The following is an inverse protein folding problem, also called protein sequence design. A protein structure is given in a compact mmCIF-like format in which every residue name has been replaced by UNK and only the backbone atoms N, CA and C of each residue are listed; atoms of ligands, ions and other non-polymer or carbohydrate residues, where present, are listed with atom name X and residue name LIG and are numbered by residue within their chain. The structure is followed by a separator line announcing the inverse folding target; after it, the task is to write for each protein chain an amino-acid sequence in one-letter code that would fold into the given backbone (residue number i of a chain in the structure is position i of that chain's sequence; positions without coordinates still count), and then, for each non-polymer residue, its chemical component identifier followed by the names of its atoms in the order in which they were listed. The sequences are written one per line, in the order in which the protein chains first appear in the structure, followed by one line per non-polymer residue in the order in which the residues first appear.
data_IF_373991133604
#
_entry.id   IF_373991133604
#
_cell.length_a   1.000
_cell.length_b   1.000
_cell.length_c   1.000
_cell.angle_alpha   90.00
_cell.angle_beta   90.00
_cell.angle_gamma   90.00
#
_symmetry.space_group_name_H-M   'P 1'
#
loop_
_entity.id
_entity.type
_entity.pdbx_description
1 polymer ?
#
# COMPACT_ATOMS: atom_id res chain seq x y z
N UNK A 1 13.68 31.81 30.75
CA UNK A 1 13.61 30.48 30.81
C UNK A 1 12.40 29.46 30.49
N UNK A 2 11.23 30.08 30.78
CA UNK A 2 10.27 29.91 30.56
C UNK A 2 9.59 29.51 29.09
N UNK A 3 10.15 30.99 27.93
CA UNK A 3 9.83 31.10 26.32
C UNK A 3 10.33 30.01 25.85
N UNK A 4 11.42 29.39 26.39
CA UNK A 4 12.70 28.63 25.71
C UNK A 4 11.83 26.94 25.77
N UNK A 5 10.84 26.52 27.35
CA UNK A 5 10.48 25.26 27.15
C UNK A 5 9.03 25.56 26.51
N UNK A 6 8.89 26.20 26.19
CA UNK A 6 7.03 26.24 25.17
C UNK A 6 7.53 26.22 23.89
N UNK A 7 8.52 26.78 23.29
CA UNK A 7 9.27 26.36 21.73
C UNK A 7 9.32 24.54 21.73
N UNK A 8 10.23 23.91 23.08
CA UNK A 8 10.42 22.83 22.73
C UNK A 8 9.24 21.64 23.07
N UNK A 9 8.15 21.92 23.43
CA UNK A 9 7.03 21.22 23.40
C UNK A 9 6.53 21.15 21.97
N UNK A 10 6.42 22.35 21.24
CA UNK A 10 5.58 21.97 19.96
C UNK A 10 6.29 21.49 18.97
N UNK A 11 7.31 20.88 19.32
CA UNK A 11 8.30 20.09 18.11
C UNK A 11 8.17 18.62 17.72
N UNK A 12 7.48 18.26 19.30
CA UNK A 12 7.42 16.74 19.40
C UNK A 12 6.05 15.97 18.60
N UNK A 13 5.41 16.28 17.70
CA UNK A 13 4.22 15.65 17.64
C UNK A 13 3.92 15.51 16.02
N UNK A 14 5.13 15.28 15.09
CA UNK A 14 4.66 15.10 13.93
C UNK A 14 5.26 13.70 13.39
N UNK A 15 4.08 12.81 13.75
CA UNK A 15 3.75 11.47 13.57
C UNK A 15 3.36 11.40 12.00
N UNK A 16 4.37 11.48 10.99
CA UNK A 16 4.72 11.20 9.19
C UNK A 16 3.41 9.86 9.41
N UNK A 17 2.47 10.23 8.64
CA UNK A 17 2.30 8.70 8.01
C UNK A 17 2.50 8.87 6.48
N UNK A 18 3.30 7.73 5.78
CA UNK A 18 3.65 7.99 4.43
C UNK A 18 2.35 6.90 3.98
N UNK A 19 1.74 7.50 2.70
CA UNK A 19 1.06 5.76 1.71
C UNK A 19 1.59 6.44 0.45
N UNK A 20 1.71 5.41 -0.57
CA UNK A 20 2.30 4.81 -1.42
C UNK A 20 1.60 3.92 -2.26
N UNK A 21 1.54 4.10 -3.63
CA UNK A 21 0.58 3.24 -4.72
C UNK A 21 -0.23 3.65 -4.98
N UNK A 22 -1.13 2.90 -5.15
CA UNK A 22 -2.50 3.34 -5.81
C UNK A 22 -3.77 3.19 -4.98
N UNK A 23 -3.98 5.05 -4.77
CA UNK A 23 -4.54 5.05 -3.62
C UNK A 23 -6.04 4.50 -3.73
N UNK A 24 -6.68 4.13 -4.49
CA UNK A 24 -7.85 3.59 -5.37
C UNK A 24 -7.92 2.38 -4.32
N UNK A 25 -7.03 1.47 -3.86
CA UNK A 25 -6.86 0.36 -3.07
C UNK A 25 -6.64 0.22 -1.44
N UNK A 26 -7.00 1.51 -1.21
CA UNK A 26 -6.99 2.38 0.26
C UNK A 26 -7.82 1.66 1.29
N UNK A 27 -8.86 1.69 0.72
CA UNK A 27 -10.08 0.64 1.53
C UNK A 27 -10.39 -0.03 0.82
N UNK A 28 -10.16 -0.76 -0.19
CA UNK A 28 -10.32 -1.84 -0.83
C UNK A 28 -10.55 -3.25 -0.27
N UNK A 29 -10.59 -4.00 0.37
CA UNK A 29 -10.52 -5.46 1.11
C UNK A 29 -10.68 -6.42 0.04
N UNK A 30 -10.80 -7.85 -0.09
CA UNK A 30 -11.14 -9.05 -0.71
C UNK A 30 -12.39 -9.19 -0.71
N UNK A 31 -12.99 -9.19 0.29
CA UNK A 31 -14.72 -8.80 0.00
C UNK A 31 -15.26 -7.73 -1.03
N UNK A 32 -14.63 -6.15 -0.68
CA UNK A 32 -15.01 -5.09 -1.35
C UNK A 32 -14.84 -5.57 -3.35
N UNK A 33 -13.64 -5.84 -3.42
CA UNK A 33 -13.11 -5.92 -4.70
C UNK A 33 -13.88 -6.89 -5.34
N UNK A 34 -14.53 -8.21 -4.74
CA UNK A 34 -15.64 -9.26 -5.03
C UNK A 34 -16.90 -8.93 -4.88
N UNK A 35 -17.22 -7.81 -4.62
CA UNK A 35 -18.42 -6.99 -5.32
C UNK A 35 -18.41 -6.10 -6.44
N UNK A 36 -17.41 -5.73 -6.42
CA UNK A 36 -16.85 -4.68 -8.04
C UNK A 36 -16.62 -5.48 -9.16
N UNK A 37 -16.15 -6.91 -8.86
CA UNK A 37 -15.03 -7.35 -10.07
C UNK A 37 -16.10 -8.60 -9.92
N UNK A 38 -16.43 -8.69 -11.05
CA UNK A 38 -17.07 -10.12 -11.97
C UNK A 38 -16.28 -11.14 -12.89
N UNK A 39 -15.96 -11.98 -12.90
CA UNK A 39 -15.15 -12.78 -13.37
C UNK A 39 -16.06 -13.35 -14.57
N UNK A 40 -15.71 -12.90 -16.19
CA UNK A 40 -16.06 -13.36 -17.00
C UNK A 40 -17.17 -12.39 -17.33
N UNK A 41 -17.53 -11.36 -16.74
CA UNK A 41 -18.36 -9.90 -17.39
C UNK A 41 -17.75 -8.45 -17.15
N UNK A 42 -16.78 -8.26 -15.66
CA UNK A 42 -16.26 -7.04 -15.86
C UNK A 42 -14.91 -6.94 -16.98
N UNK A 43 -15.20 -5.48 -17.16
CA UNK A 43 -14.00 -5.46 -18.40
C UNK A 43 -12.76 -4.91 -18.18
N UNK A 44 -12.10 -4.87 -18.94
CA UNK A 44 -10.76 -4.25 -18.73
C UNK A 44 -10.79 -2.30 -18.34
N UNK A 45 -12.32 -1.76 -19.26
CA UNK A 45 -12.13 -0.55 -19.15
C UNK A 45 -12.94 -0.14 -17.93
N UNK A 46 -13.94 -1.16 -17.61
CA UNK A 46 -14.66 -1.34 -16.18
C UNK A 46 -13.31 -1.32 -14.85
N UNK A 47 -12.69 -2.11 -15.18
CA UNK A 47 -11.36 -2.48 -14.04
C UNK A 47 -10.60 -0.90 -13.92
N UNK A 48 -10.27 -0.31 -15.17
CA UNK A 48 -9.23 1.23 -15.18
C UNK A 48 -10.42 2.14 -14.17
N UNK A 49 -11.73 1.97 -15.17
CA UNK A 49 -12.68 3.13 -14.30
C UNK A 49 -13.09 3.23 -12.80
N UNK A 50 -12.72 1.80 -11.82
CA UNK A 50 -12.50 1.45 -10.51
C UNK A 50 -11.43 1.87 -10.02
N UNK A 51 -10.42 1.09 -10.26
CA UNK A 51 -8.75 1.09 -9.77
C UNK A 51 -7.88 1.74 -10.65
N UNK A 52 -8.10 2.18 -11.48
CA UNK A 52 -7.19 3.55 -12.35
C UNK A 52 -6.41 2.63 -12.59
N UNK A 53 -5.47 2.88 -13.44
CA UNK A 53 -4.02 2.53 -14.34
C UNK A 53 -3.23 1.42 -13.46
N UNK A 54 -3.41 0.24 -14.02
CA UNK A 54 -2.42 -0.42 -13.00
C UNK A 54 -0.61 -0.05 -12.56
N UNK A 55 0.22 -0.80 -11.44
CA UNK A 55 0.81 -0.30 -11.39
C UNK A 55 2.25 -1.38 -12.37
N UNK A 56 1.81 -2.04 -12.71
CA UNK A 56 2.44 -3.07 -13.68
C UNK A 56 1.21 -3.54 -14.85
N UNK A 57 2.29 -4.02 -16.10
CA UNK A 57 0.96 -5.03 -16.61
C UNK A 57 2.13 -6.07 -17.48
N UNK A 58 1.29 -7.35 -17.33
CA UNK A 58 2.42 -8.25 -17.81
C UNK A 58 1.39 -9.53 -18.43
N UNK A 59 2.31 -10.34 -19.32
CA UNK A 59 1.65 -11.22 -20.20
C UNK A 59 1.97 -12.83 -19.47
N UNK A 60 0.94 -13.88 -19.74
CA UNK A 60 1.21 -14.77 -19.76
C UNK A 60 1.40 -15.16 -20.83
N UNK A 61 2.17 -16.58 -20.84
CA UNK A 61 2.87 -17.64 -21.96
C UNK A 61 1.75 -17.54 -22.97
N UNK A 62 0.36 -17.41 -22.75
CA UNK A 62 -0.94 -17.58 -23.46
C UNK A 62 -1.36 -16.29 -24.39
N UNK A 63 -0.07 -15.43 -24.12
CA UNK A 63 -0.63 -13.94 -24.53
C UNK A 63 -2.26 -13.31 -23.82
N UNK A 64 -2.60 -13.51 -22.72
CA UNK A 64 -3.21 -13.22 -21.34
C UNK A 64 -2.61 -12.20 -20.75
N UNK A 65 -3.33 -10.74 -20.35
CA UNK A 65 -2.81 -9.75 -20.07
C UNK A 65 -3.19 -9.90 -18.74
N UNK A 66 -2.24 -9.66 -17.95
CA UNK A 66 -2.06 -9.50 -16.02
C UNK A 66 -2.12 -8.73 -15.73
N UNK A 67 -2.71 -7.61 -15.16
CA UNK A 67 -2.57 -6.02 -14.62
C UNK A 67 -2.27 -6.58 -12.88
N UNK A 68 -1.56 -5.35 -11.90
CA UNK A 68 -1.30 -5.73 -10.93
C UNK A 68 -1.71 -4.19 -10.47
N UNK A 69 -1.86 -4.44 -9.08
CA UNK A 69 -2.03 -2.82 -8.24
C UNK A 69 -1.57 -3.38 -6.73
N UNK A 70 -1.31 -2.29 -6.78
CA UNK A 70 -0.51 -1.96 -5.04
C UNK A 70 -0.75 -0.90 -4.31
N UNK A 71 -0.98 -1.15 -2.97
CA UNK A 71 -1.07 0.25 -2.10
C UNK A 71 -0.08 -0.33 -0.95
N UNK A 72 0.50 0.76 -0.25
CA UNK A 72 1.18 0.56 0.71
C UNK A 72 1.14 1.63 1.53
N UNK A 73 0.45 1.49 2.90
CA UNK A 73 0.65 2.76 3.98
C UNK A 73 1.88 2.14 4.67
N UNK A 74 2.44 3.08 5.29
CA UNK A 74 3.69 2.97 5.94
C UNK A 74 3.38 3.82 7.18
N UNK A 75 3.12 3.90 8.09
CA UNK A 75 3.52 4.55 9.69
C UNK A 75 4.94 4.59 10.22
N UNK A 76 5.60 5.70 9.82
CA UNK A 76 7.09 5.60 10.59
C UNK A 76 6.82 5.76 11.95
N UNK A 77 7.44 5.53 12.93
CA UNK A 77 7.23 6.15 14.52
C UNK A 77 8.47 7.26 14.38
N UNK A 78 7.69 8.36 15.02
CA UNK A 78 8.45 9.83 15.17
C UNK A 78 10.00 9.85 15.53
N UNK A 79 10.22 8.52 16.59
CA UNK A 79 11.58 8.39 17.04
C UNK A 79 12.35 8.37 16.46
N UNK A 80 12.54 7.66 15.12
CA UNK A 80 13.48 7.68 13.88
C UNK A 80 13.88 8.88 13.63
N UNK A 81 13.36 9.84 14.02
CA UNK A 81 14.11 11.28 13.78
C UNK A 81 14.86 11.79 14.55
N UNK A 82 15.22 10.78 15.83
CA UNK A 82 16.35 11.30 16.84
C UNK A 82 17.69 11.20 16.61
N UNK A 83 18.53 11.67 16.20
CA UNK A 83 20.28 11.41 15.81
C UNK A 83 20.77 10.03 16.69
N UNK A 84 21.41 9.13 15.96
CA UNK A 84 21.65 7.92 16.55
C UNK A 84 20.85 6.78 17.28
N UNK A 85 19.38 7.41 17.73
CA UNK A 85 18.28 6.33 18.17
C UNK A 85 17.78 5.91 16.61
N UNK A 86 17.38 6.00 15.92
CA UNK A 86 17.25 5.58 14.18
C UNK A 86 18.24 4.14 13.83
N UNK A 87 19.43 4.32 14.45
CA UNK A 87 20.67 3.36 14.62
C UNK A 87 20.11 2.11 15.44
N UNK A 88 19.60 2.36 16.73
CA UNK A 88 19.35 1.58 17.71
C UNK A 88 17.47 0.91 17.63
N UNK A 89 16.76 1.44 17.18
CA UNK A 89 15.42 0.95 17.25
C UNK A 89 14.30 1.81 15.86
N UNK A 90 14.61 1.20 14.96
CA UNK A 90 13.55 1.37 13.80
C UNK A 90 12.97 0.28 13.81
N UNK A 91 11.50 0.60 14.02
CA UNK A 91 10.01 0.44 13.79
C UNK A 91 9.20 0.89 12.66
N UNK A 92 9.09 0.22 11.93
CA UNK A 92 8.10 0.79 10.75
C UNK A 92 6.83 -0.67 10.61
N UNK A 93 5.66 0.28 11.14
CA UNK A 93 4.05 -0.52 10.86
C UNK A 93 3.03 -0.10 9.72
N UNK A 94 3.06 -1.48 9.00
CA UNK A 94 2.22 -0.94 7.36
C UNK A 94 1.33 -2.04 7.32
N UNK A 95 0.53 -1.49 6.10
CA UNK A 95 -0.21 -2.49 5.43
C UNK A 95 0.16 -2.37 4.06
N UNK A 96 0.69 -3.73 3.43
CA UNK A 96 0.17 -3.75 1.92
C UNK A 96 -1.15 -4.33 1.52
N UNK A 97 -1.53 -3.70 0.99
CA UNK A 97 -2.25 -4.28 -0.42
C UNK A 97 -2.53 -4.40 -1.52
N UNK A 98 -2.32 -5.88 -2.26
CA UNK A 98 -2.05 -5.85 -3.58
C UNK A 98 -3.29 -6.49 -4.67
N UNK A 99 -3.43 -6.32 -5.40
CA UNK A 99 -4.66 -6.37 -6.54
C UNK A 99 -4.38 -7.28 -7.75
N UNK A 100 -4.32 -8.72 -7.94
CA UNK A 100 -3.46 -9.01 -9.35
C UNK A 100 -4.61 -9.57 -10.04
N UNK A 101 -4.92 -8.93 -11.26
CA UNK A 101 -6.31 -9.46 -12.15
C UNK A 101 -5.87 -10.24 -13.67
N UNK A 102 -6.32 -11.31 -13.72
CA UNK A 102 -5.76 -12.04 -14.93
C UNK A 102 -7.27 -11.66 -16.15
N UNK A 103 -6.66 -10.71 -17.13
CA UNK A 103 -7.90 -10.68 -18.62
C UNK A 103 -7.20 -12.04 -19.55
N UNK A 104 -8.81 -12.56 -19.99
CA UNK A 104 -8.74 -12.72 -20.99
C UNK A 104 -9.34 -12.42 -22.30
N UNK A 105 -9.04 -11.86 -23.29
CA UNK A 105 -9.61 -10.58 -24.30
C UNK A 105 -9.36 -9.79 -23.67
N UNK A 106 -11.21 -9.16 -23.27
CA UNK A 106 -11.53 -7.93 -22.54
C UNK A 106 -12.03 -7.93 -21.33
N UNK A 107 -12.13 -9.20 -21.07
CA UNK A 107 -12.61 -9.47 -19.48
C UNK A 107 -11.56 -10.21 -18.30
N UNK A 108 -12.39 -9.91 -17.54
CA UNK A 108 -11.86 -10.51 -16.19
C UNK A 108 -11.44 -11.93 -16.14
N UNK A 109 -10.61 -12.77 -16.23
CA UNK A 109 -10.90 -14.51 -16.25
C UNK A 109 -10.92 -14.52 -14.51
N UNK A 110 -10.09 -13.86 -14.18
CA UNK A 110 -9.04 -14.49 -12.27
C UNK A 110 -9.00 -12.84 -12.10
N UNK A 111 -9.08 -13.20 -10.81
CA UNK A 111 -8.16 -12.17 -9.77
C UNK A 111 -8.29 -12.85 -8.68
N UNK A 112 -7.23 -12.14 -7.83
CA UNK A 112 -6.62 -12.14 -6.11
C UNK A 112 -6.69 -11.03 -5.70
N UNK A 113 -6.95 -10.68 -4.45
CA UNK A 113 -6.36 -9.82 -3.17
C UNK A 113 -5.99 -10.21 -2.23
N UNK A 114 -4.44 -9.58 -2.20
CA UNK A 114 -3.82 -10.11 -1.13
C UNK A 114 -3.60 -9.01 0.09
N UNK A 115 -3.78 -9.01 1.49
CA UNK A 115 -3.43 -7.76 2.20
C UNK A 115 -2.19 -8.55 3.46
N UNK A 116 -0.75 -7.89 3.46
CA UNK A 116 -0.23 -8.09 4.40
C UNK A 116 0.53 -7.34 5.68
N UNK A 117 0.72 -7.64 6.54
CA UNK A 117 1.11 -6.59 7.62
C UNK A 117 2.22 -6.22 7.18
N UNK A 118 3.21 -5.07 7.02
CA UNK A 118 4.75 -4.82 7.15
C UNK A 118 4.97 -4.25 8.35
N UNK A 119 5.88 -4.83 8.83
CA UNK A 119 6.15 -5.14 9.88
C UNK A 119 8.11 -5.11 9.89
N UNK A 120 8.74 -3.81 9.91
CA UNK A 120 10.01 -4.03 9.57
C UNK A 120 10.52 -3.81 11.16
N UNK A 121 11.36 -4.23 11.76
CA UNK A 121 12.21 -3.97 12.90
C UNK A 121 13.59 -4.18 12.12
N UNK A 122 14.13 -2.72 12.58
CA UNK A 122 15.46 -2.75 11.72
C UNK A 122 16.75 -1.83 12.74
N UNK A 123 17.52 -2.35 13.42
CA UNK A 123 18.47 -1.69 14.38
C UNK A 123 19.38 -2.95 14.72
N UNK A 124 20.37 -2.17 15.50
CA UNK A 124 22.02 -3.22 15.89
C UNK A 124 21.45 -3.63 16.87
N UNK A 125 20.48 -3.45 17.91
CA UNK A 125 19.94 -3.91 19.02
C UNK A 125 18.84 -4.87 18.77
N UNK A 126 18.43 -5.54 17.85
CA UNK A 126 17.16 -6.68 17.31
C UNK A 126 18.02 -7.67 17.14
#
# INVERSE_FOLDING_TARGET
MKKFMLAAMLAATVAGCASSGNQQLKNETETSVQSKIQEGKTTKAEVKGLFGSPDAVSYTDGGNEIWKYSFSKVKVNGTSFIPFYGLFHNGTNGTKKELTILFKDDKVQKYTMAESALNTKSGWAD
#
